data_IF_560587572724
#
_entry.id   IF_560587572724
#
_cell.length_a   1.000
_cell.length_b   1.000
_cell.length_c   1.000
_cell.angle_alpha   90.00
_cell.angle_beta   90.00
_cell.angle_gamma   90.00
#
_symmetry.space_group_name_H-M   'P 1'
#
loop_
_entity.id
_entity.type
_entity.pdbx_description
1 polymer ?
#
# COMPACT_ATOMS: atom_id res chain seq x y z
N UNK A 1 3.78 6.02 20.50
CA UNK A 1 2.32 5.83 19.37
C UNK A 1 2.76 7.08 18.60
N UNK A 2 2.97 6.50 16.99
CA UNK A 2 3.24 7.48 15.92
C UNK A 2 1.95 8.18 15.49
N UNK A 3 2.20 9.48 15.45
CA UNK A 3 1.28 10.17 14.41
C UNK A 3 1.46 9.76 12.76
N UNK A 4 0.66 10.65 11.99
CA UNK A 4 0.63 9.68 11.05
C UNK A 4 2.15 11.00 10.19
N UNK A 5 2.11 12.16 10.73
CA UNK A 5 3.64 13.03 10.44
C UNK A 5 4.91 12.38 10.60
N UNK A 6 4.70 11.48 11.90
CA UNK A 6 6.24 11.21 12.23
C UNK A 6 5.88 9.27 11.21
N UNK A 7 5.33 8.73 11.42
CA UNK A 7 5.15 7.85 10.00
C UNK A 7 5.51 8.19 9.03
N UNK A 8 5.05 9.41 7.90
CA UNK A 8 5.90 9.83 6.73
C UNK A 8 7.25 10.19 6.62
N UNK A 9 7.59 10.84 7.84
CA UNK A 9 8.88 11.13 8.46
C UNK A 9 9.80 10.25 8.36
N UNK A 10 9.81 8.96 9.46
CA UNK A 10 10.56 7.48 9.48
C UNK A 10 10.58 7.13 8.04
N UNK A 11 9.37 7.20 7.58
CA UNK A 11 9.10 6.49 5.52
C UNK A 11 10.16 7.46 4.90
N UNK A 12 10.15 8.21 5.17
CA UNK A 12 11.28 9.30 4.24
C UNK A 12 12.91 8.91 4.38
N UNK A 13 13.20 8.99 5.96
CA UNK A 13 14.48 8.47 6.11
C UNK A 13 14.74 7.26 5.92
N UNK A 14 14.25 6.11 5.90
CA UNK A 14 14.12 4.56 5.59
C UNK A 14 14.67 4.87 4.31
N UNK A 15 13.40 5.00 3.53
CA UNK A 15 13.60 5.16 2.00
C UNK A 15 15.46 6.35 1.48
N UNK A 16 15.47 6.94 2.06
CA UNK A 16 16.43 7.67 1.54
C UNK A 16 18.05 6.65 2.01
N UNK A 17 18.01 6.06 3.38
CA UNK A 17 18.81 5.05 3.26
C UNK A 17 18.71 4.16 2.68
N UNK A 18 17.32 3.69 1.70
CA UNK A 18 17.47 2.39 1.46
C UNK A 18 18.20 2.52 -0.22
N UNK A 19 17.76 4.19 -0.58
CA UNK A 19 18.25 4.79 -1.45
C UNK A 19 19.70 5.39 -1.67
N UNK A 20 20.09 5.20 -0.68
CA UNK A 20 21.55 5.28 -0.51
C UNK A 20 22.47 3.53 -0.80
N UNK A 21 21.97 2.66 0.04
CA UNK A 21 22.72 1.34 0.25
C UNK A 21 22.18 0.59 -1.39
N UNK A 22 21.19 0.85 -2.06
CA UNK A 22 20.71 0.26 -3.29
C UNK A 22 21.94 0.25 -4.32
N UNK A 23 21.99 2.03 -4.08
CA UNK A 23 22.90 2.69 -5.44
C UNK A 23 24.15 2.67 -4.63
N UNK A 24 24.40 2.71 -3.74
CA UNK A 24 25.99 2.84 -3.66
C UNK A 24 26.84 1.90 -2.97
N UNK A 25 26.32 0.84 -2.22
CA UNK A 25 26.75 -0.36 -1.50
C UNK A 25 26.46 -1.60 -2.33
N UNK A 26 25.24 -1.47 -3.06
CA UNK A 26 24.83 -3.01 -3.78
C UNK A 26 24.77 -2.81 -4.87
N UNK A 27 24.79 -1.63 -6.04
CA UNK A 27 24.64 -1.39 -7.36
C UNK A 27 23.69 -2.16 -7.93
N UNK A 28 22.48 -1.85 -7.53
CA UNK A 28 21.64 -2.23 -7.82
C UNK A 28 20.98 -1.75 -8.98
N UNK A 29 19.85 -2.12 -9.89
CA UNK A 29 19.51 -1.32 -11.47
C UNK A 29 18.61 -0.17 -10.97
N UNK A 30 18.35 0.91 -11.57
CA UNK A 30 18.17 2.45 -10.78
C UNK A 30 16.38 1.87 -11.25
N UNK A 31 16.10 1.51 -11.84
CA UNK A 31 14.69 0.95 -11.81
C UNK A 31 14.11 0.42 -10.53
N UNK A 32 15.11 -0.65 -10.23
CA UNK A 32 15.01 -1.48 -8.72
C UNK A 32 14.98 -0.63 -7.51
N UNK A 33 15.84 0.35 -8.04
CA UNK A 33 16.30 1.42 -6.25
C UNK A 33 15.11 1.86 -6.26
N UNK A 34 14.94 2.99 -7.76
CA UNK A 34 13.34 3.60 -7.60
C UNK A 34 12.20 3.26 -6.84
N UNK A 35 11.97 1.61 -7.36
CA UNK A 35 10.41 0.98 -6.90
C UNK A 35 11.04 0.76 -5.62
N UNK A 36 11.97 0.60 -5.24
CA UNK A 36 12.50 0.08 -3.52
C UNK A 36 12.16 1.46 -2.52
N UNK A 37 12.53 2.24 -3.30
CA UNK A 37 12.06 3.66 -2.41
C UNK A 37 10.90 4.07 -2.50
N UNK A 38 9.98 3.89 -3.69
CA UNK A 38 8.41 4.17 -3.01
C UNK A 38 7.96 3.18 -2.16
N UNK A 39 8.52 1.21 -2.52
CA UNK A 39 7.90 0.41 -1.83
C UNK A 39 7.87 0.56 -0.36
N UNK A 40 9.06 1.04 -0.15
CA UNK A 40 9.81 1.99 1.30
C UNK A 40 8.53 2.28 2.25
N UNK A 41 8.59 4.15 1.36
CA UNK A 41 7.90 5.03 1.65
C UNK A 41 6.05 4.39 1.69
N UNK A 42 5.43 3.84 0.98
CA UNK A 42 4.41 3.22 0.95
C UNK A 42 3.96 2.29 1.91
N UNK A 43 4.75 1.54 2.30
CA UNK A 43 4.42 0.57 3.75
C UNK A 43 4.65 0.96 4.67
N UNK A 44 5.72 2.14 5.12
CA UNK A 44 5.44 2.72 6.05
C UNK A 44 4.51 3.65 6.55
N UNK A 45 3.29 3.80 5.82
CA UNK A 45 1.81 4.64 5.87
C UNK A 45 0.68 3.51 5.73
N UNK A 46 1.22 2.70 4.81
CA UNK A 46 -0.02 1.61 4.38
C UNK A 46 -0.27 1.17 5.55
N UNK A 47 -0.33 0.71 7.12
CA UNK A 47 -1.52 -0.12 7.80
C UNK A 47 -2.02 1.24 8.69
N UNK A 48 -1.69 3.10 8.21
CA UNK A 48 -2.72 3.90 8.84
C UNK A 48 -4.17 4.14 7.42
N UNK A 49 -4.30 3.01 6.28
CA UNK A 49 -5.68 2.47 5.72
C UNK A 49 -6.42 2.36 6.55
N UNK A 50 -6.57 1.63 8.03
CA UNK A 50 -7.35 0.85 8.85
C UNK A 50 -7.92 2.20 9.35
N UNK A 51 -7.32 3.52 9.75
CA UNK A 51 -7.99 4.82 10.69
C UNK A 51 -8.68 5.58 9.19
N UNK A 52 -10.17 5.48 9.27
CA UNK A 52 -10.82 5.48 8.74
C UNK A 52 -11.17 7.29 8.35
N UNK A 53 -9.88 8.06 9.18
CA UNK A 53 -10.28 10.31 8.75
C UNK A 53 -8.80 10.37 8.24
N UNK A 54 -7.76 9.13 8.08
CA UNK A 54 -6.32 8.93 7.76
C UNK A 54 -6.86 9.47 5.90
N UNK A 55 -5.33 10.00 5.40
CA UNK A 55 -5.32 10.06 3.60
C UNK A 55 -5.10 9.27 2.98
N UNK A 56 -4.41 8.24 3.55
CA UNK A 56 -4.29 6.54 3.29
C UNK A 56 -5.58 5.70 2.93
N UNK A 57 -6.60 5.82 4.04
CA UNK A 57 -7.31 5.34 3.41
C UNK A 57 -8.62 6.01 2.50
N UNK A 58 -8.41 7.34 2.81
CA UNK A 58 -9.09 7.72 1.91
C UNK A 58 -8.61 7.92 0.46
N UNK A 59 -7.22 7.72 -0.18
CA UNK A 59 -6.81 7.53 -1.02
C UNK A 59 -7.22 5.96 -1.32
N UNK A 60 -6.91 4.80 -0.68
CA UNK A 60 -7.38 3.74 -1.24
C UNK A 60 -8.76 3.14 -1.84
N UNK A 61 -9.06 4.25 -0.33
CA UNK A 61 -11.00 4.13 -1.00
C UNK A 61 -11.35 4.21 -2.76
N UNK A 62 -10.92 5.81 -2.84
CA UNK A 62 -10.68 5.73 -4.29
C UNK A 62 -10.07 5.28 -5.47
N UNK A 63 -9.17 4.77 -5.16
CA UNK A 63 -8.36 3.87 -5.73
C UNK A 63 -9.33 2.60 -6.08
N UNK A 64 -9.53 1.61 -5.45
CA UNK A 64 -10.55 0.77 -5.15
C UNK A 64 -12.02 0.50 -6.11
N UNK A 65 -12.21 2.13 -5.39
CA UNK A 65 -14.05 2.52 -6.22
C UNK A 65 -13.81 2.52 -7.72
N UNK A 66 -12.40 3.29 -8.39
CA UNK A 66 -12.23 3.39 -9.85
C UNK A 66 -11.88 2.20 -10.41
N UNK A 67 -11.03 1.18 -9.68
CA UNK A 67 -10.60 -0.20 -10.53
C UNK A 67 -11.32 -1.16 -10.44
N UNK A 68 -12.29 -1.15 -9.67
CA UNK A 68 -13.86 -1.84 -9.73
C UNK A 68 -14.66 -1.44 -10.89
N UNK A 69 -14.74 0.09 -10.67
CA UNK A 69 -15.52 0.37 -11.66
C UNK A 69 -15.07 -0.16 -13.30
N UNK A 70 -13.78 -0.14 -13.50
CA UNK A 70 -13.13 -0.19 -14.60
C UNK A 70 -13.52 -1.88 -15.44
N UNK A 71 -13.75 -2.78 -14.41
CA UNK A 71 -14.29 -3.73 -14.54
C UNK A 71 -15.39 -3.73 -16.08
N UNK A 72 -16.07 -3.08 -15.66
CA UNK A 72 -17.23 -2.87 -16.16
C UNK A 72 -17.13 -2.81 -18.12
N UNK A 73 -16.15 -2.20 -18.40
CA UNK A 73 -15.18 -1.69 -19.96
C UNK A 73 -15.05 -2.92 -20.55
N UNK A 74 -15.20 -4.26 -19.93
CA UNK A 74 -14.44 -5.52 -20.56
C UNK A 74 -16.20 -6.05 -20.76
N UNK A 75 -17.45 -5.75 -20.48
CA UNK A 75 -18.39 -6.11 -20.81
C UNK A 75 -18.99 -5.79 -21.54
N UNK A 76 -19.83 -7.12 -22.39
CA UNK A 76 -20.29 -7.14 -23.89
C UNK A 76 -21.76 -6.11 -24.17
N UNK A 77 -21.85 -5.55 -23.67
CA UNK A 77 -22.81 -4.32 -23.18
C UNK A 77 -23.07 -3.55 -24.28
N UNK A 78 -23.40 -2.44 -24.43
CA UNK A 78 -23.76 -1.29 -24.85
C UNK A 78 -23.21 -0.29 -24.37
N UNK A 79 -21.94 0.75 -24.91
CA UNK A 79 -21.39 1.87 -24.36
C UNK A 79 -22.13 3.23 -23.42
N UNK A 80 -23.44 3.24 -23.54
CA UNK A 80 -24.01 3.66 -22.91
C UNK A 80 -24.35 3.13 -21.37
N UNK A 81 -24.57 1.89 -21.44
CA UNK A 81 -24.83 0.33 -20.21
C UNK A 81 -23.64 0.86 -19.68
N UNK A 82 -22.40 0.66 -20.11
CA UNK A 82 -20.86 0.86 -19.92
C UNK A 82 -20.78 2.40 -18.82
N UNK A 83 -20.85 3.17 -19.36
CA UNK A 83 -20.74 4.34 -18.18
C UNK A 83 -21.86 4.51 -17.50
N UNK A 84 -22.97 4.12 -17.14
CA UNK A 84 -24.09 4.15 -16.38
C UNK A 84 -23.53 3.08 -15.56
N UNK A 85 -23.11 1.58 -15.71
CA UNK A 85 -22.67 0.80 -14.46
C UNK A 85 -21.47 1.18 -14.01
N UNK A 86 -20.73 1.95 -14.50
CA UNK A 86 -19.19 2.94 -14.14
C UNK A 86 -19.77 3.46 -13.14
N UNK A 87 -20.49 4.19 -13.16
CA UNK A 87 -20.82 5.54 -11.75
C UNK A 87 -21.57 4.61 -10.95
N UNK A 88 -22.56 3.90 -11.17
CA UNK A 88 -23.10 2.86 -10.59
C UNK A 88 -22.44 2.07 -9.43
N UNK A 89 -21.47 1.27 -9.92
CA UNK A 89 -20.48 0.05 -9.20
C UNK A 89 -19.65 1.49 -8.60
N UNK A 90 -18.72 2.81 -8.84
CA UNK A 90 -18.05 3.57 -8.43
C UNK A 90 -19.00 3.92 -7.09
N UNK A 91 -19.60 4.45 -7.38
CA UNK A 91 -20.28 4.92 -6.38
C UNK A 91 -21.04 3.84 -5.18
N UNK A 92 -21.33 3.00 -5.38
CA UNK A 92 -21.53 1.93 -4.78
C UNK A 92 -20.36 1.11 -3.56
N UNK A 93 -19.54 0.82 -4.48
CA UNK A 93 -18.05 0.36 -3.69
C UNK A 93 -17.60 1.60 -2.60
N UNK A 94 -17.62 2.58 -3.28
CA UNK A 94 -17.24 3.93 -2.02
C UNK A 94 -17.57 4.23 -1.19
N UNK A 95 -18.90 4.01 -1.60
CA UNK A 95 -19.83 4.36 -0.01
C UNK A 95 -19.86 2.89 1.01
N UNK A 96 -19.67 1.60 -0.05
CA UNK A 96 -19.63 0.40 1.20
C UNK A 96 -18.55 0.20 1.72
N UNK A 97 -17.45 0.91 1.37
CA UNK A 97 -16.09 1.09 2.04
C UNK A 97 -16.47 2.03 3.12
N UNK A 98 -16.98 2.90 2.86
CA UNK A 98 -17.34 4.57 3.48
C UNK A 98 -18.50 4.01 4.74
N UNK A 99 -18.87 3.11 4.80
CA UNK A 99 -19.58 2.62 6.05
C UNK A 99 -19.47 1.40 6.62
N UNK A 100 -18.07 1.05 6.27
CA UNK A 100 -17.50 -0.13 6.87
C UNK A 100 -16.76 0.34 8.28
N UNK A 101 -16.93 -0.34 9.13
CA UNK A 101 -16.20 -0.01 10.40
C UNK A 101 -15.11 -0.73 10.70
N UNK A 102 -13.82 -0.42 10.15
CA UNK A 102 -12.70 -0.49 10.25
C UNK A 102 -11.99 -0.20 11.45
N UNK A 103 -11.79 -1.42 12.56
CA UNK A 103 -11.13 -1.76 13.63
C UNK A 103 -9.90 -1.01 13.45
N UNK A 104 -9.46 0.72 14.13
CA UNK A 104 -7.92 1.20 14.18
C UNK A 104 -7.13 0.17 15.14
N UNK A 105 -5.74 0.14 14.69
CA UNK A 105 -4.55 -0.85 14.93
C UNK A 105 -5.19 -2.75 14.65
N UNK A 106 -6.27 -2.61 14.05
CA UNK A 106 -6.50 -4.02 13.54
C UNK A 106 -5.82 -5.00 13.14
N UNK A 107 -6.04 -6.06 12.03
CA UNK A 107 -4.98 -6.57 11.34
C UNK A 107 -3.63 -5.76 10.67
N UNK A 108 -3.98 -4.96 9.96
CA UNK A 108 -3.09 -4.05 9.63
C UNK A 108 -1.90 -3.60 10.37
N UNK A 109 -1.80 -3.37 11.77
CA UNK A 109 -0.97 -3.36 12.97
C UNK A 109 -0.35 -4.76 13.42
N UNK A 110 0.15 -5.94 12.25
CA UNK A 110 0.77 -7.55 12.79
C UNK A 110 1.75 -7.35 11.97
N UNK A 111 2.79 -8.40 12.72
CA UNK A 111 3.56 -8.99 11.67
C UNK A 111 3.44 -9.87 10.62
N UNK A 112 1.86 -10.76 11.55
CA UNK A 112 1.35 -11.14 10.33
C UNK A 112 0.42 -10.37 9.07
N UNK A 113 0.53 -9.40 8.99
CA UNK A 113 -0.33 -8.41 8.13
C UNK A 113 1.29 -8.10 7.06
N UNK A 114 2.44 -7.55 7.79
CA UNK A 114 3.76 -7.36 7.63
C UNK A 114 4.32 -8.47 6.52
N UNK A 115 4.29 -9.65 7.51
CA UNK A 115 4.62 -11.17 6.05
C UNK A 115 3.86 -10.91 5.18
N UNK A 116 2.97 -10.87 5.27
CA UNK A 116 1.62 -11.38 3.93
C UNK A 116 1.63 -10.28 3.00
N UNK A 117 2.36 -9.18 3.28
CA UNK A 117 2.58 -7.92 2.45
C UNK A 117 3.49 -7.76 1.44
N UNK A 118 4.59 -8.38 2.48
CA UNK A 118 6.35 -8.29 2.29
C UNK A 118 6.27 -9.59 1.26
N UNK A 119 5.80 -10.61 1.35
CA UNK A 119 5.84 -11.81 0.30
C UNK A 119 5.15 -11.69 -0.59
N UNK A 120 3.59 -10.86 -0.66
CA UNK A 120 2.79 -10.59 -1.80
C UNK A 120 3.46 -9.81 -2.70
N UNK A 121 4.00 -8.72 -2.39
CA UNK A 121 5.01 -7.51 -2.90
C UNK A 121 6.26 -8.10 -3.30
N UNK A 122 7.39 -8.91 -2.88
CA UNK A 122 7.69 -9.38 -3.59
C UNK A 122 7.89 -10.93 -4.50
N UNK A 123 6.72 -11.25 -4.43
CA UNK A 123 6.35 -11.73 -5.17
C UNK A 123 5.71 -11.23 -7.01
N UNK A 124 4.86 -10.09 -6.90
CA UNK A 124 4.67 -9.41 -7.52
C UNK A 124 6.14 -8.16 -8.35
N UNK A 125 6.77 -7.92 -7.89
CA UNK A 125 8.04 -7.40 -8.13
C UNK A 125 9.11 -8.55 -8.54
N UNK A 126 9.25 -9.97 -8.29
CA UNK A 126 9.91 -10.57 -8.69
C UNK A 126 9.21 -10.91 -10.50
N UNK A 127 7.97 -11.27 -10.49
CA UNK A 127 6.69 -10.88 -11.62
C UNK A 127 6.93 -10.28 -12.73
N UNK A 128 7.11 -8.70 -12.35
CA UNK A 128 7.49 -7.53 -13.04
C UNK A 128 8.70 -6.82 -13.64
N UNK A 129 9.40 -7.41 -12.19
CA UNK A 129 10.58 -6.44 -12.44
C UNK A 129 12.21 -7.70 -12.12
N UNK A 130 11.82 -8.82 -12.17
CA UNK A 130 12.44 -9.82 -11.60
C UNK A 130 13.46 -9.59 -10.40
N UNK A 131 13.04 -8.97 -9.64
CA UNK A 131 14.03 -8.93 -8.61
C UNK A 131 13.28 -8.63 -7.47
N UNK A 132 13.02 -9.23 -5.88
CA UNK A 132 12.57 -9.46 -4.97
C UNK A 132 13.02 -8.01 -4.10
N UNK A 133 13.70 -7.20 -4.49
CA UNK A 133 14.05 -6.22 -3.37
C UNK A 133 12.99 -4.90 -3.39
N UNK A 134 12.23 -4.22 -4.44
CA UNK A 134 11.32 -3.85 -4.25
C UNK A 134 9.86 -4.15 -2.84
N UNK A 135 9.62 -5.58 -2.80
CA UNK A 135 8.82 -6.54 -1.93
C UNK A 135 9.38 -6.31 -0.28
N UNK A 136 10.90 -6.82 -0.80
CA UNK A 136 11.35 -6.89 0.89
C UNK A 136 11.17 -5.28 0.88
N UNK A 137 11.90 -4.24 0.70
CA UNK A 137 11.87 -3.06 0.81
C UNK A 137 10.51 -2.26 1.04
N UNK A 138 9.21 -3.11 0.88
CA UNK A 138 7.74 -2.93 1.43
C UNK A 138 7.72 -3.06 2.60
N UNK A 139 8.37 -4.43 2.75
CA UNK A 139 8.34 -5.23 4.16
C UNK A 139 9.26 -4.22 5.39
N UNK A 140 10.07 -3.33 5.06
CA UNK A 140 10.98 -2.85 5.54
C UNK A 140 9.87 -1.21 5.99
N UNK A 141 9.31 -0.98 5.05
CA UNK A 141 8.67 0.26 5.16
C UNK A 141 7.51 -0.06 6.50
N UNK A 142 7.08 -1.14 6.67
CA UNK A 142 5.93 -1.82 7.51
C UNK A 142 6.37 -1.75 8.44
N UNK A 143 7.97 -2.64 8.73
CA UNK A 143 8.20 -2.91 9.87
C UNK A 143 8.85 -1.67 11.15
N UNK A 144 8.99 -0.25 9.68
CA UNK A 144 9.29 0.83 10.48
C UNK A 144 8.33 1.38 11.15
N UNK A 145 7.09 1.23 10.51
CA UNK A 145 5.78 1.75 11.00
C UNK A 145 5.19 0.70 12.51
N UNK A 146 5.61 -0.20 12.29
CA UNK A 146 5.00 -1.02 13.50
C UNK A 146 6.30 -0.40 14.73
N UNK A 147 7.68 -0.43 14.27
CA UNK A 147 8.40 -0.48 15.20
C UNK A 147 8.14 1.51 15.80
N UNK A 148 7.43 2.10 15.27
CA UNK A 148 7.04 3.43 15.69
C UNK A 148 5.92 3.94 16.50
N UNK A 149 5.24 2.52 15.96
CA UNK A 149 3.66 2.27 17.07
C UNK A 149 3.90 1.42 18.55
N UNK A 150 5.17 0.87 18.72
CA UNK A 150 5.61 0.19 19.41
C UNK A 150 4.52 -0.90 19.82
N UNK A 151 3.34 -0.98 18.73
CA UNK A 151 2.63 -1.93 19.09
C UNK A 151 3.29 -3.53 18.28
N UNK A 152 4.02 -4.17 19.16
CA UNK A 152 4.30 -5.73 18.19
C UNK A 152 3.08 -6.35 19.03
N UNK A 153 2.04 -6.51 17.88
CA UNK A 153 0.91 -7.49 17.50
C UNK A 153 1.50 -8.94 16.84
N UNK A 154 2.07 -9.90 17.80
CA UNK A 154 2.30 -11.41 17.57
C UNK A 154 0.93 -12.01 17.37
N UNK A 155 -0.12 -11.84 16.80
CA UNK A 155 -1.31 -12.59 16.72
C UNK A 155 -1.11 -13.96 17.08
#
# INVERSE_FOLDING_TARGET
MGDFSEHVLFGFLTAVLIAFLTKNMFSFNPFESVASVIAVFMGSVLPDVDHKNSYVHRAAKAVVSLVSASVVFFLPVSVQYQYLLYVVILLSVYWSIGMMEIRHRGFTHSISFCAMTACTGATVSVLTLGSALPGVALGIGLLSHLILDEEFKMD
#
